data_IF_720580991084
#
_entry.id   IF_720580991084
#
_cell.length_a   1.000
_cell.length_b   1.000
_cell.length_c   1.000
_cell.angle_alpha   90.00
_cell.angle_beta   90.00
_cell.angle_gamma   90.00
#
_symmetry.space_group_name_H-M   'P 1'
#
loop_
_entity.id
_entity.type
_entity.pdbx_description
1 polymer ?
#
# COMPACT_ATOMS: atom_id res chain seq x y z
N UNK A 1 -2.82 -7.78 5.18
CA UNK A 1 -2.30 -7.71 4.23
C UNK A 1 -1.17 -7.14 3.86
N UNK A 2 -0.32 -7.26 2.86
CA UNK A 2 0.89 -7.01 2.63
C UNK A 2 1.13 -6.82 0.99
N UNK A 3 1.61 -5.51 1.16
CA UNK A 3 1.95 -4.74 -0.47
C UNK A 3 3.61 -4.54 -0.50
N UNK A 4 3.88 -4.86 -1.88
CA UNK A 4 5.64 -5.03 -1.72
C UNK A 4 5.42 -4.20 -3.12
N UNK A 5 6.42 -3.24 -3.32
CA UNK A 5 6.80 -2.47 -4.71
C UNK A 5 8.06 -2.34 -4.98
N UNK A 6 8.56 -2.68 -6.11
CA UNK A 6 10.03 -2.77 -6.56
C UNK A 6 9.64 -1.66 -7.72
N UNK A 7 11.56 -1.33 -7.75
CA UNK A 7 12.16 0.21 -8.28
C UNK A 7 11.04 1.12 -7.85
N UNK A 8 10.77 1.83 -6.66
CA UNK A 8 9.86 3.00 -6.38
C UNK A 8 10.73 3.70 -5.94
N UNK A 9 9.67 5.36 -6.01
CA UNK A 9 10.79 6.54 -5.81
C UNK A 9 9.96 7.19 -5.30
N UNK A 10 10.24 8.31 -4.00
CA UNK A 10 8.95 9.32 -3.57
C UNK A 10 8.61 9.98 -4.76
N UNK A 11 7.65 10.12 -5.21
CA UNK A 11 6.94 11.16 -6.42
C UNK A 11 6.06 12.03 -5.72
N UNK A 12 6.45 12.41 -4.63
CA UNK A 12 5.73 13.91 -4.07
C UNK A 12 5.19 13.70 -2.53
N UNK A 13 5.39 14.73 -1.49
CA UNK A 13 5.47 14.89 -0.30
C UNK A 13 4.46 16.04 -0.07
N UNK A 14 3.11 16.39 0.88
CA UNK A 14 2.61 16.98 0.88
C UNK A 14 2.34 16.89 2.65
N UNK A 15 2.36 18.02 3.02
CA UNK A 15 2.53 18.34 5.02
C UNK A 15 1.15 18.64 5.32
N UNK A 16 0.30 17.50 5.45
CA UNK A 16 -1.13 17.22 5.54
C UNK A 16 -1.65 18.49 6.46
N UNK A 17 -2.04 18.23 7.93
CA UNK A 17 -2.52 19.40 8.55
C UNK A 17 -1.83 20.13 9.35
N UNK A 18 -0.17 20.32 9.04
CA UNK A 18 0.64 20.91 9.46
C UNK A 18 0.06 22.61 9.47
N UNK A 19 -0.43 22.96 8.61
CA UNK A 19 -0.56 24.66 8.76
C UNK A 19 -2.26 24.72 8.62
N UNK A 20 -2.83 23.92 9.12
CA UNK A 20 -4.63 23.84 9.50
C UNK A 20 -4.73 24.39 11.11
N UNK A 21 -5.49 25.76 10.62
CA UNK A 21 -6.00 26.57 11.79
C UNK A 21 -6.13 26.30 12.80
N UNK A 22 -7.02 25.11 12.78
CA UNK A 22 -7.31 24.18 14.03
C UNK A 22 -6.86 23.37 14.37
N UNK A 23 -5.99 22.66 15.10
CA UNK A 23 -5.15 21.57 15.22
C UNK A 23 -6.06 20.80 16.34
N UNK A 24 -6.67 20.16 15.66
CA UNK A 24 -7.83 19.64 16.41
C UNK A 24 -7.06 17.86 16.36
N UNK A 25 -5.98 17.69 15.89
CA UNK A 25 -5.51 16.36 15.89
C UNK A 25 -3.90 16.49 15.60
N UNK A 26 -3.55 14.88 15.71
CA UNK A 26 -1.76 15.09 15.44
C UNK A 26 -1.58 15.22 14.18
N UNK A 27 0.15 15.90 14.31
CA UNK A 27 0.46 16.17 13.13
C UNK A 27 0.52 15.27 11.77
N UNK A 28 0.12 15.35 10.64
CA UNK A 28 0.15 14.03 9.62
C UNK A 28 1.27 14.86 8.20
N UNK A 29 2.22 13.96 7.40
CA UNK A 29 2.36 13.93 6.30
C UNK A 29 1.68 12.91 5.33
N UNK A 30 1.94 13.33 4.27
CA UNK A 30 1.32 12.41 3.40
C UNK A 30 2.66 12.31 2.09
N UNK A 31 2.88 11.19 1.95
CA UNK A 31 4.06 10.63 0.93
C UNK A 31 3.71 9.71 -0.33
N UNK A 32 3.74 10.55 -1.48
CA UNK A 32 3.44 9.32 -2.20
C UNK A 32 4.96 8.83 -3.19
N UNK A 33 4.28 7.66 -3.88
CA UNK A 33 5.29 6.58 -4.07
C UNK A 33 4.87 6.18 -5.76
N UNK A 34 5.76 6.69 -6.70
CA UNK A 34 5.47 5.76 -7.96
C UNK A 34 6.49 4.32 -8.17
N UNK A 35 6.08 3.39 -8.53
CA UNK A 35 6.45 1.88 -8.22
C UNK A 35 6.51 1.69 -9.97
N UNK A 36 7.50 0.29 -10.26
CA UNK A 36 7.18 -0.50 -11.60
C UNK A 36 6.68 -1.57 -11.34
N UNK A 37 6.62 -1.99 -10.33
CA UNK A 37 5.81 -3.36 -10.12
C UNK A 37 4.80 -2.96 -8.67
N UNK A 38 4.46 -4.29 -8.64
CA UNK A 38 3.13 -4.82 -7.53
C UNK A 38 3.15 -5.75 -7.04
N UNK A 39 2.78 -6.21 -6.11
CA UNK A 39 2.29 -7.63 -5.48
C UNK A 39 2.20 -7.31 -4.37
N UNK A 40 0.55 -8.02 -4.06
CA UNK A 40 -0.47 -8.22 -2.99
C UNK A 40 -0.31 -9.46 -2.14
N UNK A 41 -0.26 -9.35 -1.47
CA UNK A 41 -0.63 -10.62 -0.51
C UNK A 41 -1.81 -10.61 0.63
N UNK A 42 -3.08 -11.06 0.36
CA UNK A 42 -3.76 -11.27 1.24
C UNK A 42 -4.23 -12.46 1.65
N UNK A 43 -4.04 -12.53 3.40
CA UNK A 43 -4.10 -13.72 4.02
C UNK A 43 -5.76 -13.67 4.29
N UNK A 44 -6.55 -14.69 3.86
CA UNK A 44 -7.76 -14.94 4.30
C UNK A 44 -7.78 -15.81 5.43
N UNK A 45 -9.02 -14.89 6.37
CA UNK A 45 -8.89 -15.52 7.55
C UNK A 45 -10.21 -16.43 8.09
N UNK A 46 -10.90 -17.31 8.75
CA UNK A 46 -11.63 -17.73 8.84
C UNK A 46 -12.88 -17.14 9.78
N UNK A 47 -13.99 -16.68 9.45
CA UNK A 47 -15.19 -16.32 9.83
C UNK A 47 -15.51 -16.79 11.46
N UNK A 48 -15.42 -17.74 11.60
CA UNK A 48 -15.70 -18.75 12.71
C UNK A 48 -14.96 -18.37 13.47
N UNK A 49 -13.24 -18.55 13.55
CA UNK A 49 -12.18 -18.49 14.79
C UNK A 49 -10.84 -17.17 14.21
N UNK A 50 -11.20 -16.49 13.10
CA UNK A 50 -9.72 -15.89 13.09
C UNK A 50 -8.86 -16.13 12.85
N UNK A 51 -8.63 -18.04 12.17
CA UNK A 51 -7.33 -18.37 11.83
C UNK A 51 -7.21 -18.04 10.20
N UNK A 52 -6.44 -17.96 9.81
CA UNK A 52 -5.33 -18.18 8.44
C UNK A 52 -6.02 -19.72 7.94
N UNK A 53 -6.65 -19.32 6.25
CA UNK A 53 -7.07 -20.34 5.96
C UNK A 53 -6.36 -20.81 4.57
N UNK A 54 -6.16 -19.12 4.03
CA UNK A 54 -5.70 -19.51 2.47
C UNK A 54 -5.13 -18.06 2.29
N UNK A 55 -3.89 -17.82 1.08
CA UNK A 55 -3.36 -16.66 0.87
C UNK A 55 -3.71 -16.41 -0.33
N UNK A 56 -4.52 -15.31 -0.89
CA UNK A 56 -4.81 -14.65 -2.45
C UNK A 56 -3.78 -14.16 -2.73
N UNK A 57 -2.98 -14.19 -3.60
CA UNK A 57 -1.61 -13.71 -4.22
C UNK A 57 -1.89 -12.79 -5.78
N UNK A 58 -1.62 -11.56 -6.01
CA UNK A 58 -1.68 -10.92 -7.53
C UNK A 58 -0.86 -9.64 -7.53
N UNK A 59 -0.28 -9.38 -8.58
CA UNK A 59 0.51 -8.48 -8.94
C UNK A 59 0.35 -7.81 -10.16
N UNK A 60 1.13 -7.18 -10.44
CA UNK A 60 1.56 -6.34 -11.61
C UNK A 60 2.78 -6.10 -12.31
N UNK A 61 3.45 -5.99 -13.33
CA UNK A 61 4.81 -5.62 -14.08
C UNK A 61 3.93 -4.38 -14.93
N UNK A 62 4.32 -3.28 -14.89
CA UNK A 62 4.27 -1.83 -15.24
C UNK A 62 4.77 -2.04 -16.60
N UNK A 63 6.18 -1.98 -16.52
CA UNK A 63 6.82 -2.34 -17.53
C UNK A 63 6.77 -3.34 -18.31
N UNK A 64 6.18 -4.96 -18.05
CA UNK A 64 5.91 -5.26 -19.23
C UNK A 64 4.65 -5.39 -19.76
N UNK A 65 3.65 -4.57 -18.93
CA UNK A 65 2.59 -4.62 -18.97
C UNK A 65 1.91 -5.90 -18.89
N UNK A 66 2.31 -6.98 -17.62
CA UNK A 66 1.89 -8.31 -17.29
C UNK A 66 1.77 -8.76 -16.10
N UNK A 67 0.86 -9.80 -15.82
CA UNK A 67 0.65 -10.32 -14.51
C UNK A 67 1.91 -10.44 -13.80
N UNK A 68 2.15 -9.99 -12.64
CA UNK A 68 3.34 -9.95 -11.63
C UNK A 68 3.00 -11.14 -10.60
N UNK A 69 3.54 -12.45 -10.56
CA UNK A 69 2.81 -13.12 -9.41
C UNK A 69 4.10 -13.54 -8.55
#
# INVERSE_FOLDING_TARGET
>A
MEVTFENFIVSGFYSGNIFDALPSAFPEDVVWFSYSKIKMIYSQQSRANGQMIEQVVAGWDQERNTTYA
#
